data_IF_631868276641
#
_entry.id   IF_631868276641
#
_cell.length_a   1.000
_cell.length_b   1.000
_cell.length_c   1.000
_cell.angle_alpha   90.00
_cell.angle_beta   90.00
_cell.angle_gamma   90.00
#
_symmetry.space_group_name_H-M   'P 1'
#
loop_
_entity.id
_entity.type
_entity.pdbx_description
1 polymer ?
#
# COMPACT_ATOMS: atom_id res chain seq x y z
N UNK A 1 -8.63 -5.01 3.35
CA UNK A 1 -9.44 -4.12 3.18
C UNK A 1 -9.81 -3.22 4.60
N UNK A 2 -10.66 -2.39 5.01
CA UNK A 2 -11.36 -2.17 5.75
C UNK A 2 -12.62 -3.23 6.20
N UNK A 3 -12.92 -3.34 7.55
CA UNK A 3 -13.74 -4.79 7.91
C UNK A 3 -15.09 -4.39 7.61
N UNK A 4 -14.83 -3.10 7.65
CA UNK A 4 -16.95 -2.39 7.82
C UNK A 4 -17.47 -2.61 6.17
N UNK A 5 -16.45 -2.55 5.57
CA UNK A 5 -17.15 -2.62 4.19
C UNK A 5 -17.51 -0.97 3.59
N UNK A 6 -18.05 -1.14 2.38
CA UNK A 6 -18.00 0.05 1.48
C UNK A 6 -18.74 0.83 2.02
N UNK A 7 -18.87 2.54 2.44
CA UNK A 7 -19.93 3.50 2.82
C UNK A 7 -20.79 3.44 1.65
N UNK A 8 -22.25 3.69 2.08
CA UNK A 8 -23.47 3.11 1.62
C UNK A 8 -23.68 4.40 0.55
N UNK A 9 -23.20 5.43 0.53
CA UNK A 9 -22.91 6.44 -0.31
C UNK A 9 -22.43 5.77 -1.56
N UNK A 10 -21.51 5.27 -1.46
CA UNK A 10 -20.30 4.36 -2.32
C UNK A 10 -21.32 3.15 -2.55
N UNK A 11 -22.43 2.46 -2.05
CA UNK A 11 -22.99 1.34 -2.74
C UNK A 11 -23.74 2.24 -3.43
N UNK A 12 -24.42 3.01 -3.17
CA UNK A 12 -25.26 3.92 -3.63
C UNK A 12 -25.30 4.42 -5.54
N UNK A 13 -23.99 4.90 -5.14
CA UNK A 13 -23.41 5.90 -6.62
C UNK A 13 -22.89 4.32 -7.77
N UNK A 14 -22.44 3.13 -6.91
CA UNK A 14 -22.35 2.00 -7.88
C UNK A 14 -23.47 1.07 -8.64
N UNK A 15 -24.30 1.33 -7.66
CA UNK A 15 -25.56 1.09 -8.44
C UNK A 15 -26.22 1.85 -9.57
N UNK A 16 -25.93 3.48 -9.12
CA UNK A 16 -26.58 4.19 -10.13
C UNK A 16 -25.81 4.40 -11.45
N UNK A 17 -24.44 4.01 -11.18
CA UNK A 17 -23.21 3.63 -12.36
C UNK A 17 -24.14 2.80 -13.08
N UNK A 18 -24.36 1.44 -12.54
CA UNK A 18 -24.94 0.11 -13.42
C UNK A 18 -26.06 0.79 -14.73
N UNK A 19 -26.93 1.41 -14.21
CA UNK A 19 -27.90 2.05 -15.00
C UNK A 19 -27.05 2.87 -16.27
N UNK A 20 -26.09 3.23 -16.15
CA UNK A 20 -25.47 4.33 -16.86
C UNK A 20 -24.53 3.69 -17.99
N UNK A 21 -24.25 2.04 -17.85
CA UNK A 21 -22.81 1.73 -17.91
C UNK A 21 -23.34 1.84 -19.85
N UNK A 22 -24.25 1.77 -20.36
CA UNK A 22 -24.25 1.93 -22.13
C UNK A 22 -23.71 3.15 -22.36
N UNK A 23 -23.01 4.32 -21.01
CA UNK A 23 -22.45 5.43 -21.52
C UNK A 23 -20.58 5.02 -21.64
N UNK A 24 -20.13 6.10 -22.12
CA UNK A 24 -18.35 5.82 -22.35
C UNK A 24 -18.51 6.64 -20.67
N UNK A 25 -17.10 6.41 -20.05
CA UNK A 25 -16.88 7.64 -18.54
C UNK A 25 -16.31 8.52 -19.18
N UNK A 26 -15.84 9.62 -17.90
CA UNK A 26 -15.42 10.84 -18.31
C UNK A 26 -13.86 10.45 -18.57
N UNK A 27 -13.20 10.42 -19.91
CA UNK A 27 -12.26 10.64 -20.09
C UNK A 27 -11.25 11.09 -19.40
N UNK A 28 -9.42 10.16 -18.48
CA UNK A 28 -8.95 10.89 -17.90
C UNK A 28 -9.85 11.07 -16.73
N UNK A 29 -10.82 10.80 -16.47
CA UNK A 29 -11.78 10.98 -14.93
C UNK A 29 -11.27 12.47 -15.10
N UNK A 30 -11.37 13.11 -15.50
CA UNK A 30 -11.00 14.51 -15.24
C UNK A 30 -11.28 15.65 -14.18
N UNK A 31 -13.02 15.49 -13.76
CA UNK A 31 -13.48 16.03 -12.85
C UNK A 31 -13.09 15.14 -11.59
N UNK A 32 -13.10 14.09 -11.31
CA UNK A 32 -12.63 13.20 -10.21
C UNK A 32 -10.86 13.91 -10.02
N UNK A 33 -10.22 13.98 -10.79
CA UNK A 33 -8.78 14.27 -10.43
C UNK A 33 -8.70 15.89 -10.04
N UNK A 34 -9.36 17.03 -10.45
CA UNK A 34 -9.48 18.09 -10.41
C UNK A 34 -10.10 18.21 -8.73
N UNK A 35 -10.84 17.41 -8.36
CA UNK A 35 -11.68 17.48 -7.36
C UNK A 35 -10.80 16.73 -5.81
N UNK A 36 -9.87 15.65 -6.19
CA UNK A 36 -9.31 14.77 -5.95
C UNK A 36 -8.00 15.83 -5.73
N UNK A 37 -7.34 16.93 -6.65
CA UNK A 37 -6.23 17.52 -6.43
C UNK A 37 -6.54 18.86 -5.43
N UNK A 38 -7.75 19.35 -5.98
CA UNK A 38 -8.35 20.34 -4.82
C UNK A 38 -8.62 20.02 -3.14
N UNK A 39 -8.77 18.84 -2.92
CA UNK A 39 -8.75 18.15 -1.68
C UNK A 39 -7.10 17.99 -0.83
N UNK A 40 -6.50 17.71 -1.72
CA UNK A 40 -5.19 17.51 -1.33
C UNK A 40 -4.12 19.04 -1.43
N UNK A 41 -4.65 19.98 -1.95
CA UNK A 41 -4.86 20.96 -1.97
C UNK A 41 -2.89 21.34 -2.98
N UNK A 42 -3.20 20.64 -3.78
CA UNK A 42 -2.05 20.30 -4.82
C UNK A 42 -2.94 20.60 -6.17
N UNK A 43 -1.61 21.46 -6.97
CA UNK A 43 -1.96 21.91 -8.73
C UNK A 43 -2.71 20.59 -9.49
N UNK A 44 -3.58 20.94 -9.92
CA UNK A 44 -4.51 19.96 -10.96
C UNK A 44 -3.36 18.98 -11.74
N UNK A 45 -3.18 20.06 -12.42
CA UNK A 45 -1.83 19.05 -13.26
C UNK A 45 -0.87 17.96 -12.32
N UNK A 46 -0.70 18.37 -11.30
CA UNK A 46 -0.20 17.38 -10.23
C UNK A 46 -0.73 16.22 -9.98
N UNK A 47 -1.94 15.93 -10.13
CA UNK A 47 -2.90 14.86 -10.23
C UNK A 47 -3.29 14.15 -11.33
N UNK A 48 -2.79 12.65 -10.93
CA UNK A 48 -3.14 11.72 -12.10
C UNK A 48 -4.14 10.54 -11.42
N UNK A 49 -5.41 10.26 -12.18
CA UNK A 49 -6.43 8.87 -11.38
C UNK A 49 -6.27 8.06 -12.43
N UNK A 50 -5.75 6.66 -11.92
CA UNK A 50 -5.79 5.26 -12.24
C UNK A 50 -6.84 4.44 -12.19
N UNK A 51 -6.68 3.15 -12.61
CA UNK A 51 -7.31 2.23 -12.52
C UNK A 51 -6.44 1.32 -11.35
N UNK A 52 -6.74 1.51 -10.02
CA UNK A 52 -5.99 1.30 -9.19
C UNK A 52 -4.89 2.13 -9.11
N UNK A 53 -3.63 1.81 -8.11
CA UNK A 53 -2.45 2.10 -7.59
C UNK A 53 -1.33 1.61 -8.89
N UNK A 54 -1.89 -0.14 -9.02
CA UNK A 54 -1.19 -0.82 -9.90
C UNK A 54 -0.83 -0.32 -11.64
N UNK A 55 -1.76 -0.23 -12.22
CA UNK A 55 -1.66 0.97 -13.31
C UNK A 55 -1.04 1.95 -12.71
N UNK A 56 -1.23 2.99 -11.74
CA UNK A 56 -0.32 4.19 -12.10
C UNK A 56 1.42 3.72 -11.60
N UNK A 57 1.53 2.75 -11.06
CA UNK A 57 2.99 2.04 -10.70
C UNK A 57 3.62 1.49 -12.50
N UNK A 58 2.78 1.28 -12.78
CA UNK A 58 3.12 0.59 -14.63
C UNK A 58 3.23 2.13 -15.29
N UNK A 59 2.48 2.98 -15.13
CA UNK A 59 2.44 3.87 -16.38
C UNK A 59 3.65 4.86 -15.38
N UNK A 60 4.11 4.60 -14.81
CA UNK A 60 5.27 6.14 -13.53
C UNK A 60 6.50 5.24 -14.30
N UNK A 61 6.53 3.58 -14.18
CA UNK A 61 7.49 3.27 -14.17
C UNK A 61 7.92 3.57 -16.35
N UNK A 62 7.04 3.39 -17.10
CA UNK A 62 7.35 3.48 -18.43
C UNK A 62 7.86 5.38 -19.00
N UNK A 63 7.01 6.19 -18.09
CA UNK A 63 7.25 7.23 -17.82
C UNK A 63 8.65 7.57 -17.57
N UNK A 64 9.33 6.93 -16.63
CA UNK A 64 10.45 7.64 -15.78
C UNK A 64 11.80 6.87 -16.90
N UNK A 65 11.11 5.32 -17.83
CA UNK A 65 12.22 4.68 -18.29
C UNK A 65 13.22 5.90 -19.19
N UNK A 66 12.96 6.25 -20.11
CA UNK A 66 13.77 7.22 -20.41
C UNK A 66 15.23 7.77 -19.50
N UNK A 67 14.31 8.15 -18.94
CA UNK A 67 15.24 9.27 -17.91
C UNK A 67 16.44 8.33 -16.88
N UNK A 68 16.00 6.91 -17.09
CA UNK A 68 17.06 6.06 -16.13
C UNK A 68 17.76 5.41 -16.53
N UNK A 69 18.00 5.51 -17.57
CA UNK A 69 19.17 4.85 -18.66
C UNK A 69 20.02 4.53 -18.14
N UNK A 70 20.69 3.34 -17.91
CA UNK A 70 22.36 3.21 -16.80
C UNK A 70 22.29 3.38 -15.53
N UNK A 71 20.71 3.52 -15.16
CA UNK A 71 20.56 3.78 -13.74
C UNK A 71 20.00 2.40 -13.13
N UNK A 72 19.70 2.85 -12.30
CA UNK A 72 19.24 1.55 -11.03
C UNK A 72 17.86 2.19 -10.40
N UNK A 73 16.79 1.74 -10.31
CA UNK A 73 16.03 2.21 -9.06
C UNK A 73 16.37 1.34 -8.06
N UNK A 74 16.32 1.32 -6.45
CA UNK A 74 16.04 1.51 -5.44
C UNK A 74 14.86 0.82 -4.80
N UNK A 75 15.05 -0.47 -4.04
CA UNK A 75 13.58 -0.93 -4.04
C UNK A 75 14.12 -1.55 -2.32
N UNK A 76 13.49 -1.36 -1.46
CA UNK A 76 13.51 -2.11 0.02
C UNK A 76 12.88 -3.34 -0.42
N UNK A 77 13.92 -4.00 0.03
CA UNK A 77 13.02 -5.82 0.02
C UNK A 77 13.60 -6.45 1.79
N UNK A 78 11.96 -7.13 2.24
CA UNK A 78 10.82 -7.26 1.61
C UNK A 78 9.89 -6.30 1.43
N UNK A 79 9.31 -6.19 -0.17
CA UNK A 79 8.38 -5.45 -0.33
C UNK A 79 7.43 -5.62 -1.61
N UNK A 80 6.29 -4.80 -1.91
CA UNK A 80 5.30 -5.50 -2.99
C UNK A 80 6.26 -5.45 -4.42
N UNK A 81 5.81 -6.63 -4.58
CA UNK A 81 6.69 -6.98 -5.81
C UNK A 81 6.45 -6.34 -7.41
N UNK A 82 5.17 -5.34 -7.34
CA UNK A 82 5.08 -5.29 -8.50
C UNK A 82 5.74 -3.69 -8.69
N UNK A 83 6.31 -3.45 -7.69
CA UNK A 83 7.36 -2.01 -8.14
C UNK A 83 8.42 -2.79 -9.05
N UNK A 84 9.43 -3.86 -8.41
CA UNK A 84 9.84 -4.68 -9.12
C UNK A 84 9.82 -4.97 -10.51
N UNK A 85 8.60 -5.48 -10.48
CA UNK A 85 7.67 -6.02 -12.18
C UNK A 85 7.36 -5.04 -13.04
N UNK A 86 7.23 -3.79 -12.72
CA UNK A 86 6.81 -2.72 -13.39
C UNK A 86 8.18 -1.76 -13.95
N UNK A 87 8.92 -1.69 -12.91
CA UNK A 87 10.38 -1.09 -13.13
C UNK A 87 11.25 -2.27 -14.38
N UNK A 88 11.61 -3.33 -14.13
CA UNK A 88 12.37 -4.08 -15.01
C UNK A 88 11.68 -4.68 -16.08
N UNK A 89 10.21 -4.53 -16.07
CA UNK A 89 9.42 -4.86 -16.79
C UNK A 89 9.49 -3.25 -18.26
N UNK A 90 10.09 -2.64 -18.00
CA UNK A 90 9.92 -1.17 -18.80
C UNK A 90 11.67 -1.04 -19.08
N UNK A 91 12.63 -1.79 -18.60
CA UNK A 91 13.74 -2.05 -18.67
C UNK A 91 14.69 -0.90 -17.52
N UNK A 92 13.59 -0.92 -16.46
CA UNK A 92 14.86 0.10 -15.34
C UNK A 92 15.61 -1.21 -14.42
N UNK A 93 16.49 -1.38 -14.54
CA UNK A 93 17.20 -2.40 -13.49
C UNK A 93 17.29 -1.87 -12.03
N UNK A 94 16.75 -2.68 -11.06
CA UNK A 94 16.62 -2.71 -10.14
C UNK A 94 17.50 -3.44 -8.65
N UNK A 95 17.81 -2.71 -8.03
CA UNK A 95 18.93 -2.96 -6.86
C UNK A 95 17.71 -2.79 -5.55
N UNK A 96 17.75 -4.61 -5.20
CA UNK A 96 17.06 -4.35 -3.93
C UNK A 96 17.82 -4.16 -2.25
N UNK A 97 17.80 -3.45 -1.67
CA UNK A 97 17.85 -2.57 -0.09
C UNK A 97 17.40 -3.49 0.55
N UNK A 98 18.31 -4.30 1.21
CA UNK A 98 17.76 -5.64 2.40
C UNK A 98 16.97 -4.71 3.51
N UNK A 99 15.83 -5.16 3.76
CA UNK A 99 15.33 -4.53 5.40
C UNK A 99 15.75 -5.45 6.24
N UNK A 100 16.59 -5.15 7.60
CA UNK A 100 16.71 -5.61 8.97
C UNK A 100 15.80 -6.79 9.49
N UNK A 101 15.57 -8.08 9.26
CA UNK A 101 14.20 -9.33 9.79
C UNK A 101 13.99 -8.45 11.40
N UNK A 102 14.99 -7.85 12.07
CA UNK A 102 14.89 -7.67 13.69
C UNK A 102 13.12 -6.49 13.50
N UNK A 103 13.92 -5.56 12.63
CA UNK A 103 13.00 -4.46 13.01
C UNK A 103 12.26 -4.45 11.59
N UNK A 104 12.45 -4.51 10.12
CA UNK A 104 12.16 -3.96 9.40
C UNK A 104 12.11 -3.18 8.52
N UNK A 105 13.12 -1.75 9.39
CA UNK A 105 13.49 -0.82 9.22
C UNK A 105 14.11 0.10 7.37
N UNK A 106 13.72 1.06 6.97
CA UNK A 106 14.67 1.28 6.19
C UNK A 106 16.33 1.81 6.60
N UNK A 107 16.97 0.95 6.03
CA UNK A 107 18.86 1.85 6.12
C UNK A 107 18.45 2.83 6.34
N UNK A 108 18.61 3.96 6.36
CA UNK A 108 18.54 4.90 5.71
C UNK A 108 20.43 5.77 5.31
N UNK A 109 20.27 5.06 6.02
CA UNK A 109 22.26 5.57 5.39
C UNK A 109 22.86 5.09 4.29
N UNK A 110 21.82 3.25 3.86
CA UNK A 110 22.54 2.54 3.15
C UNK A 110 21.99 3.28 1.81
N UNK A 111 20.84 3.59 1.75
CA UNK A 111 19.76 4.48 0.80
C UNK A 111 20.21 5.37 0.25
N UNK A 112 21.13 6.66 1.34
CA UNK A 112 21.34 7.61 0.90
C UNK A 112 22.28 7.07 0.55
N UNK A 113 23.80 6.79 0.61
CA UNK A 113 24.63 6.72 0.07
C UNK A 113 25.08 5.72 -1.80
N UNK A 114 23.57 4.91 -1.79
CA UNK A 114 23.27 3.95 -2.71
C UNK A 114 22.52 5.13 -3.63
N UNK A 115 21.77 6.31 -3.40
CA UNK A 115 21.06 7.04 -3.70
C UNK A 115 22.21 8.32 -4.96
N UNK A 116 23.36 8.19 -4.82
CA UNK A 116 24.36 8.73 -5.37
C UNK A 116 24.39 8.16 -6.39
N UNK A 117 24.00 6.98 -6.83
CA UNK A 117 24.40 6.63 -8.62
C UNK A 117 23.01 5.81 -8.98
N UNK A 118 21.78 5.83 -8.22
CA UNK A 118 20.82 5.58 -8.21
C UNK A 118 19.71 6.81 -9.08
N UNK A 119 19.03 6.45 -10.08
CA UNK A 119 17.82 7.00 -10.60
C UNK A 119 16.63 7.39 -9.94
N UNK A 120 16.47 6.45 -8.55
CA UNK A 120 15.42 6.88 -7.54
C UNK A 120 15.11 5.63 -6.38
N UNK A 121 14.47 5.59 -5.53
CA UNK A 121 14.15 5.18 -4.83
C UNK A 121 12.31 4.66 -4.95
N UNK A 122 12.04 3.53 -4.71
CA UNK A 122 10.34 3.22 -4.71
C UNK A 122 9.80 2.74 -3.56
N UNK A 123 9.28 3.07 -2.32
CA UNK A 123 9.40 2.71 -1.25
C UNK A 123 7.88 2.87 -0.93
N UNK A 124 6.92 2.01 -0.35
CA UNK A 124 5.86 1.25 0.09
C UNK A 124 5.92 2.50 1.61
N UNK A 125 4.87 2.71 1.88
CA UNK A 125 5.05 3.16 3.54
C UNK A 125 3.90 3.71 4.03
N UNK A 126 2.81 3.11 4.78
CA UNK A 126 3.28 1.58 5.77
C UNK A 126 3.97 0.55 4.54
N UNK A 127 5.14 -0.05 4.86
CA UNK A 127 5.39 -1.29 3.67
C UNK A 127 4.38 -2.51 3.83
N UNK A 128 4.49 -3.13 2.87
CA UNK A 128 3.75 -4.71 2.96
C UNK A 128 4.55 -5.13 2.07
N UNK A 129 5.20 -6.38 3.26
CA UNK A 129 4.20 -6.97 3.78
C UNK A 129 4.38 -6.68 5.22
N UNK A 130 5.30 -5.87 5.61
CA UNK A 130 6.16 -5.89 7.04
C UNK A 130 4.43 -4.73 8.22
N UNK A 131 3.95 -4.03 7.17
CA UNK A 131 3.43 -3.18 8.18
C UNK A 131 4.40 -1.51 8.81
N UNK A 132 5.96 -2.06 8.50
CA UNK A 132 6.39 -0.69 8.91
C UNK A 132 6.18 0.24 8.19
N UNK A 133 5.82 1.52 9.32
CA UNK A 133 5.79 2.75 8.92
C UNK A 133 7.10 3.42 9.00
N UNK A 134 7.80 4.38 8.22
CA UNK A 134 9.02 5.24 8.04
C UNK A 134 7.85 6.20 8.71
N UNK A 135 8.54 7.43 9.86
CA UNK A 135 7.57 8.71 9.60
C UNK A 135 8.05 9.53 8.81
N UNK A 136 7.38 10.65 8.64
CA UNK A 136 7.41 11.96 7.64
C UNK A 136 8.79 12.37 8.01
N UNK A 137 9.12 12.63 8.94
CA UNK A 137 10.76 13.17 9.73
C UNK A 137 12.11 12.45 9.29
N UNK A 138 11.98 11.15 8.82
CA UNK A 138 12.40 10.65 7.89
C UNK A 138 12.48 10.09 6.71
N UNK A 139 11.14 10.35 5.78
CA UNK A 139 10.92 10.19 4.81
C UNK A 139 11.30 11.46 4.16
N UNK A 140 11.09 12.78 4.64
CA UNK A 140 11.36 13.82 3.84
C UNK A 140 12.54 14.70 3.86
N UNK A 141 13.60 14.53 4.66
CA UNK A 141 14.99 14.75 4.52
C UNK A 141 15.61 13.74 3.30
N UNK A 142 15.21 12.56 3.29
CA UNK A 142 15.57 11.73 2.27
C UNK A 142 14.83 12.32 1.05
N UNK A 143 13.52 12.64 0.69
CA UNK A 143 13.45 13.02 -0.46
C UNK A 143 14.24 14.07 -0.64
N UNK A 144 14.44 15.50 -0.24
CA UNK A 144 14.77 16.40 -0.22
C UNK A 144 16.72 15.39 -1.01
N UNK A 145 17.04 14.92 -0.33
CA UNK A 145 18.41 14.24 -0.69
C UNK A 145 18.51 13.99 -1.71
N UNK A 146 17.24 13.20 -2.20
CA UNK A 146 17.07 12.23 -3.53
C UNK A 146 17.04 13.47 -4.29
N UNK A 147 16.09 14.88 -4.58
CA UNK A 147 16.09 15.48 -5.12
C UNK A 147 17.48 16.60 -5.72
N UNK A 148 18.48 16.64 -4.60
CA UNK A 148 19.86 17.00 -4.88
C UNK A 148 20.30 16.59 -5.40
N UNK A 149 20.13 15.42 -6.08
CA UNK A 149 20.92 14.24 -6.58
C UNK A 149 20.59 14.13 -8.29
N UNK A 150 19.42 14.30 -8.04
CA UNK A 150 18.53 14.46 -9.23
C UNK A 150 17.91 12.70 -9.67
N UNK A 151 17.25 12.25 -8.52
CA UNK A 151 17.09 11.06 -8.02
C UNK A 151 15.57 11.35 -7.96
N UNK A 152 14.86 10.19 -8.17
CA UNK A 152 13.14 9.86 -7.99
C UNK A 152 12.89 9.48 -6.59
N UNK A 153 12.11 10.14 -5.66
CA UNK A 153 11.52 9.09 -4.53
C UNK A 153 10.23 8.86 -4.88
N UNK A 154 9.92 7.99 -4.85
CA UNK A 154 8.34 7.08 -5.30
C UNK A 154 7.75 6.55 -3.70
N UNK A 155 7.06 7.35 -3.37
CA UNK A 155 5.95 6.26 -1.65
C UNK A 155 4.52 6.11 -2.15
N UNK A 156 4.89 4.65 -2.05
CA UNK A 156 3.64 4.21 -2.40
C UNK A 156 2.75 4.18 -0.83
N UNK A 157 1.52 5.46 -0.38
CA UNK A 157 1.03 5.87 0.55
C UNK A 157 -0.39 4.68 0.76
N UNK A 158 -0.26 3.78 0.11
CA UNK A 158 -1.86 2.90 -0.19
C UNK A 158 -2.34 2.45 1.41
N UNK A 159 -1.16 1.88 2.34
CA UNK A 159 -2.02 2.05 3.75
C UNK A 159 -1.83 3.01 4.62
N UNK A 160 -1.34 4.49 3.90
CA UNK A 160 -0.87 5.51 5.44
C UNK A 160 -2.72 5.61 5.74
N UNK A 161 -3.85 5.54 5.40
CA UNK A 161 -5.13 5.76 6.08
C UNK A 161 -5.25 5.17 7.05
N UNK A 162 -4.42 3.51 7.45
CA UNK A 162 -4.75 3.04 8.65
C UNK A 162 -3.87 3.18 9.76
N UNK A 163 -2.90 4.29 9.25
CA UNK A 163 -1.65 4.56 10.21
C UNK A 163 -2.39 5.42 11.80
N UNK A 164 -1.83 5.28 12.61
CA UNK A 164 -1.96 6.34 14.00
C UNK A 164 -2.23 7.73 13.43
N UNK A 165 -1.59 8.65 12.96
CA UNK A 165 -1.50 9.78 12.17
C UNK A 165 -2.35 10.06 11.03
N UNK A 166 -2.27 8.60 10.52
CA UNK A 166 -3.12 8.93 8.93
C UNK A 166 -2.12 9.88 8.30
N UNK A 167 -3.21 10.39 7.45
CA UNK A 167 -2.47 11.67 6.71
C UNK A 167 -1.80 12.72 6.80
N UNK A 168 -1.60 12.86 8.13
CA UNK A 168 -0.59 13.96 8.57
C UNK A 168 0.86 13.38 8.25
N UNK A 169 1.61 12.15 8.09
CA UNK A 169 2.47 11.54 7.82
C UNK A 169 2.46 11.58 6.38
N UNK A 170 1.61 12.16 5.02
CA UNK A 170 1.78 12.05 3.87
C UNK A 170 2.87 12.86 3.86
N UNK A 171 2.97 12.71 2.90
CA UNK A 171 4.21 13.33 1.52
C UNK A 171 3.89 13.78 0.61
N UNK A 172 2.55 14.05 -0.45
CA UNK A 172 1.32 15.06 -0.75
C UNK A 172 1.50 16.14 -0.68
N UNK A 173 1.51 16.90 0.39
CA UNK A 173 1.89 18.39 0.58
C UNK A 173 3.02 18.77 0.06
N UNK A 174 3.96 18.06 -0.15
CA UNK A 174 5.19 18.53 -0.07
C UNK A 174 5.46 18.07 -2.00
N UNK A 175 4.25 17.41 -2.63
CA UNK A 175 4.87 17.22 -4.48
C UNK A 175 5.04 18.51 -4.85
N UNK A 176 4.34 19.93 -4.68
CA UNK A 176 4.55 21.11 -5.04
C UNK A 176 5.70 21.35 -4.96
N UNK A 177 6.70 21.07 -3.81
CA UNK A 177 8.05 22.16 -3.66
C UNK A 177 9.33 21.00 -3.94
N UNK A 178 8.90 19.83 -4.16
CA UNK A 178 10.08 18.87 -4.56
C UNK A 178 9.74 18.07 -6.40
N UNK A 179 10.64 18.67 -7.06
CA UNK A 179 10.22 18.27 -8.54
C UNK A 179 10.65 16.85 -8.66
N UNK A 180 10.90 15.78 -7.91
CA UNK A 180 11.39 14.39 -8.12
C UNK A 180 10.45 13.54 -6.69
N UNK A 181 9.20 14.35 -6.17
CA UNK A 181 8.41 13.59 -5.82
C UNK A 181 7.13 12.87 -6.51
N UNK A 182 6.98 11.75 -6.10
CA UNK A 182 6.15 10.99 -6.51
C UNK A 182 5.77 9.90 -5.41
N UNK A 183 3.54 9.99 -5.10
CA UNK A 183 3.36 9.56 -4.28
C UNK A 183 2.37 9.13 -4.82
N UNK A 184 2.08 7.61 -4.43
CA UNK A 184 0.82 6.87 -4.70
C UNK A 184 -0.16 6.47 -4.11
N UNK A 185 -1.66 6.47 -4.07
CA UNK A 185 -2.64 5.92 -3.02
C UNK A 185 -3.30 5.05 -3.50
N UNK A 186 -3.99 4.16 -3.30
CA UNK A 186 -5.33 3.25 -3.52
C UNK A 186 -5.96 3.47 -2.58
N UNK A 187 -7.46 4.20 -3.23
CA UNK A 187 -8.36 4.79 -2.61
C UNK A 187 -9.68 3.83 -2.20
N UNK A 188 -9.03 2.28 -2.46
CA UNK A 188 -9.74 1.24 -2.48
C UNK A 188 -9.47 0.19 -1.11
N UNK A 189 -8.65 0.87 -0.13
CA UNK A 189 -8.25 -0.56 0.66
C UNK A 189 -8.83 0.24 2.27
N UNK A 190 -9.48 1.26 2.32
CA UNK A 190 -9.91 2.14 3.08
C UNK A 190 -11.24 1.97 3.51
N UNK A 191 -12.13 1.77 1.76
CA UNK A 191 -12.87 1.93 1.52
C UNK A 191 -13.88 1.14 1.49
N UNK A 192 -13.00 -0.25 1.15
CA UNK A 192 -13.41 -1.63 0.82
C UNK A 192 -14.19 -1.89 -0.41
N UNK A 193 -13.09 -1.44 -1.63
CA UNK A 193 -14.10 -1.27 -2.53
C UNK A 193 -12.73 -1.63 -3.99
N UNK A 194 -11.97 -2.83 -3.65
CA UNK A 194 -10.79 -3.57 -4.34
C UNK A 194 -11.38 -3.40 -5.76
N UNK A 195 -12.74 -4.35 -5.76
CA UNK A 195 -13.25 -4.23 -7.46
C UNK A 195 -13.46 -3.41 -8.43
N UNK A 196 -13.94 -2.27 -7.59
CA UNK A 196 -13.96 -0.72 -8.44
C UNK A 196 -12.43 -0.47 -9.08
N UNK A 197 -11.73 -0.88 -8.57
CA UNK A 197 -9.88 -0.95 -8.81
C UNK A 197 -9.74 1.44 -9.27
N UNK A 198 -9.72 1.84 -7.91
CA UNK A 198 -9.44 3.02 -7.76
C UNK A 198 -8.14 3.57 -7.13
N UNK A 199 -7.52 4.29 -7.79
CA UNK A 199 -5.84 5.05 -7.15
C UNK A 199 -5.61 6.83 -7.38
N UNK A 200 -4.95 7.17 -6.98
CA UNK A 200 -4.35 8.27 -7.40
C UNK A 200 -2.86 8.37 -7.39
N UNK A 201 -2.33 9.16 -8.16
CA UNK A 201 -0.96 9.45 -7.96
C UNK A 201 -0.70 11.14 -7.93
N UNK A 202 0.40 11.87 -7.27
CA UNK A 202 0.28 13.09 -7.20
C UNK A 202 2.36 12.67 -7.60
N UNK A 203 2.34 13.87 -8.57
CA UNK A 203 3.75 14.07 -8.48
C UNK A 203 3.95 15.22 -9.43
N UNK A 204 5.04 15.71 -10.40
CA UNK A 204 5.22 16.80 -11.06
C UNK A 204 4.83 16.87 -12.04
N UNK A 205 3.84 18.27 -12.57
CA UNK A 205 3.33 18.20 -13.76
C UNK A 205 3.43 17.39 -14.83
N UNK A 206 4.74 17.80 -15.26
CA UNK A 206 5.27 17.01 -16.55
C UNK A 206 5.66 15.48 -16.37
N UNK A 207 5.99 15.35 -15.36
CA UNK A 207 5.78 13.82 -15.28
C UNK A 207 4.24 13.31 -15.50
N UNK A 208 3.32 13.94 -14.64
CA UNK A 208 1.97 13.58 -14.78
C UNK A 208 1.39 13.73 -16.23
N UNK A 209 2.20 14.94 -16.80
CA UNK A 209 1.67 14.66 -18.74
C UNK A 209 1.96 13.65 -18.94
N UNK A 210 3.41 13.08 -18.58
CA UNK A 210 4.30 11.94 -19.37
C UNK A 210 3.70 10.71 -19.38
N UNK A 211 3.00 10.64 -17.67
CA UNK A 211 1.95 9.13 -17.55
C UNK A 211 0.69 9.15 -18.49
N UNK A 212 0.07 10.57 -18.27
CA UNK A 212 -1.38 10.66 -19.15
C UNK A 212 -1.06 10.35 -20.86
N UNK A 213 -0.14 10.73 -21.38
CA UNK A 213 0.46 10.37 -22.87
C UNK A 213 0.38 8.77 -23.30
N UNK A 214 0.63 8.18 -21.89
CA UNK A 214 0.56 6.64 -22.46
C UNK A 214 -0.55 5.45 -21.86
N UNK A 215 -1.14 6.56 -21.29
CA UNK A 215 -2.35 5.29 -20.78
C UNK A 215 -3.87 5.73 -21.87
N UNK A 216 -4.67 4.81 -21.97
CA UNK A 216 -5.40 4.32 -22.56
C UNK A 216 -6.60 5.77 -21.70
N UNK A 217 -7.60 6.57 -22.59
CA UNK A 217 -8.20 7.82 -21.80
C UNK A 217 -9.56 7.35 -21.10
N UNK A 218 -10.10 6.00 -21.62
CA UNK A 218 -11.19 5.53 -20.50
C UNK A 218 -10.66 4.22 -19.43
N UNK A 219 -9.28 4.14 -18.93
CA UNK A 219 -9.00 3.09 -18.40
C UNK A 219 -9.46 3.24 -16.85
N UNK A 220 -9.71 4.54 -16.55
CA UNK A 220 -10.68 4.26 -15.22
C UNK A 220 -12.40 4.07 -15.52
N UNK A 221 -12.48 3.09 -14.96
CA UNK A 221 -14.12 2.80 -15.22
C UNK A 221 -15.40 3.56 -14.63
N UNK A 222 -16.28 3.54 -15.37
CA UNK A 222 -17.55 4.02 -15.14
C UNK A 222 -18.03 4.09 -13.07
N UNK A 223 -17.55 3.04 -12.76
CA UNK A 223 -17.83 2.76 -11.36
C UNK A 223 -16.88 2.86 -10.46
N UNK A 224 -15.70 3.07 -10.99
CA UNK A 224 -14.26 3.41 -10.22
C UNK A 224 -14.89 5.45 -9.60
N UNK A 225 -15.24 5.62 -11.06
CA UNK A 225 -15.17 7.17 -11.34
C UNK A 225 -16.42 7.37 -10.28
N UNK A 226 -17.55 7.13 -10.42
CA UNK A 226 -18.52 7.14 -9.65
C UNK A 226 -18.50 7.14 -7.81
N UNK A 227 -17.81 5.95 -7.71
CA UNK A 227 -17.28 5.47 -6.39
C UNK A 227 -16.44 6.36 -5.68
N UNK A 228 -15.25 6.96 -6.24
CA UNK A 228 -14.69 8.49 -6.13
C UNK A 228 -15.49 9.44 -6.22
N UNK A 229 -16.23 10.03 -6.41
CA UNK A 229 -16.86 11.41 -6.09
C UNK A 229 -18.06 10.85 -5.01
N UNK A 230 -18.28 9.30 -5.18
CA UNK A 230 -19.38 9.72 -3.60
C UNK A 230 -18.09 9.44 -2.45
N UNK A 231 -17.24 9.56 -2.54
CA UNK A 231 -16.08 9.38 -1.16
C UNK A 231 -15.86 10.35 -1.07
N UNK A 232 -15.47 11.54 -2.33
CA UNK A 232 -15.63 12.83 -1.74
C UNK A 232 -16.44 13.66 -1.29
N UNK A 233 -18.26 13.06 -1.61
CA UNK A 233 -18.81 13.85 -0.72
C UNK A 233 -19.12 13.36 0.50
N UNK A 234 -19.10 11.82 0.88
CA UNK A 234 -19.51 11.38 1.87
C UNK A 234 -18.50 12.25 2.86
N UNK A 235 -18.74 13.02 4.26
CA UNK A 235 -18.25 13.20 4.92
C UNK A 235 -17.75 11.57 6.11
N UNK A 236 -16.97 11.10 5.73
CA UNK A 236 -16.41 9.68 6.28
C UNK A 236 -15.78 10.22 7.57
N UNK A 237 -15.99 9.62 8.91
CA UNK A 237 -14.81 9.68 9.59
C UNK A 237 -13.91 8.92 9.86
N UNK A 238 -13.10 9.28 9.22
CA UNK A 238 -11.94 8.61 9.04
C UNK A 238 -10.96 8.20 10.77
N UNK A 239 -10.80 9.03 11.34
CA UNK A 239 -10.51 9.39 12.80
C UNK A 239 -11.16 8.03 13.48
N UNK A 240 -12.43 7.70 13.13
CA UNK A 240 -13.41 6.40 14.25
C UNK A 240 -12.83 5.25 13.36
N UNK A 241 -12.69 5.17 11.96
CA UNK A 241 -12.25 3.98 11.23
C UNK A 241 -10.70 3.54 11.43
N UNK A 242 -9.75 4.47 11.81
CA UNK A 242 -8.59 4.71 12.25
C UNK A 242 -8.41 4.06 13.61
N UNK A 243 -9.16 4.44 14.57
CA UNK A 243 -9.53 3.71 15.74
C UNK A 243 -10.08 2.27 15.89
N UNK A 244 -10.77 1.79 14.93
CA UNK A 244 -11.03 0.70 14.92
C UNK A 244 -10.55 -0.43 14.35
N UNK A 245 -9.64 0.05 13.47
CA UNK A 245 -8.68 -0.83 13.05
C UNK A 245 -7.49 -1.04 13.74
N UNK A 246 -6.87 0.27 14.51
CA UNK A 246 -6.53 0.34 15.98
C UNK A 246 -6.22 -0.56 17.04
N UNK A 247 -7.64 -0.35 17.31
CA UNK A 247 -8.12 -1.15 18.40
C UNK A 247 -8.21 -2.65 17.41
N UNK A 248 -8.88 -3.12 16.68
CA UNK A 248 -8.93 -4.84 16.12
C UNK A 248 -7.37 -5.58 15.79
N UNK A 249 -6.46 -4.16 15.55
CA UNK A 249 -5.30 -5.09 15.44
C UNK A 249 -4.42 -5.08 16.74
N UNK A 250 -4.60 -4.45 17.73
CA UNK A 250 -4.37 -4.47 18.84
C UNK A 250 -4.26 -5.46 19.37
N UNK A 251 -5.95 -6.00 19.47
CA UNK A 251 -6.44 -7.40 19.86
C UNK A 251 -5.89 -8.33 19.62
N UNK A 252 -5.80 -8.36 17.75
CA UNK A 252 -5.32 -9.47 17.09
C UNK A 252 -3.56 -9.53 17.69
N UNK A 253 -2.60 -8.96 17.83
CA UNK A 253 -1.65 -8.95 18.14
C UNK A 253 -1.83 -9.76 19.60
N UNK A 254 -2.40 -9.17 21.09
CA UNK A 254 -2.49 -9.63 21.55
C UNK A 254 -2.84 -11.47 21.77
N UNK A 255 -3.98 -11.39 20.89
CA UNK A 255 -4.36 -12.92 20.82
C UNK A 255 -3.39 -13.55 20.04
N UNK A 256 -2.52 -13.38 19.10
CA UNK A 256 -1.40 -13.89 18.10
C UNK A 256 0.25 -14.30 19.23
N UNK A 257 -0.01 -13.40 20.48
CA UNK A 257 1.04 -13.56 21.48
C UNK A 257 0.85 -14.69 22.29
N UNK A 258 -0.63 -15.19 22.52
CA UNK A 258 -1.16 -15.84 23.18
C UNK A 258 -0.90 -17.44 22.58
N UNK A 259 -0.82 -17.85 20.99
CA UNK A 259 -0.08 -18.82 20.15
C UNK A 259 1.18 -18.96 20.55
N UNK A 260 1.64 -20.15 21.14
CA UNK A 260 3.04 -20.76 21.21
C UNK A 260 3.71 -20.43 19.56
N UNK A 261 4.75 -20.23 19.27
CA UNK A 261 5.56 -20.05 18.60
C UNK A 261 4.99 -19.15 17.33
N UNK A 262 3.87 -17.92 17.54
CA UNK A 262 3.55 -17.04 16.66
C UNK A 262 4.54 -15.59 17.22
N UNK A 263 5.20 -14.89 16.40
CA UNK A 263 5.40 -13.61 16.80
C UNK A 263 5.03 -12.51 15.63
N UNK A 264 4.25 -12.18 16.21
CA UNK A 264 3.56 -10.80 15.53
C UNK A 264 4.21 -9.92 15.56
N UNK A 265 4.56 -9.29 14.31
CA UNK A 265 5.32 -8.12 14.00
C UNK A 265 4.69 -6.58 13.89
N UNK A 266 4.90 -5.77 14.81
CA UNK A 266 4.63 -4.23 14.83
C UNK A 266 4.34 -3.76 13.45
N UNK A 267 3.06 -3.37 13.39
CA UNK A 267 2.05 -2.63 12.17
C UNK A 267 1.42 -1.68 12.20
N UNK A 268 1.70 -0.51 11.29
CA UNK A 268 0.75 0.49 11.30
C UNK A 268 -0.15 0.29 10.03
N UNK A 269 -0.55 -0.62 9.58
CA UNK A 269 -1.24 -1.01 8.18
C UNK A 269 -2.56 -2.08 8.67
N UNK A 270 -3.92 -2.35 7.89
CA UNK A 270 -4.30 -2.84 8.09
C UNK A 270 -4.24 -4.93 8.25
N UNK A 271 -2.88 -5.14 8.37
CA UNK A 271 -2.39 -6.14 8.25
C UNK A 271 -1.20 -6.91 9.63
N UNK A 272 -0.97 -7.36 9.88
CA UNK A 272 0.25 -8.13 11.04
C UNK A 272 1.23 -9.17 9.90
N UNK A 273 2.40 -8.85 9.63
CA UNK A 273 3.16 -10.05 9.51
C UNK A 273 3.69 -10.71 10.76
N UNK A 274 2.96 -12.32 10.82
CA UNK A 274 3.61 -12.70 11.66
C UNK A 274 4.59 -14.15 11.57
N UNK A 275 5.66 -14.27 11.83
CA UNK A 275 6.65 -15.09 12.01
C UNK A 275 5.91 -16.24 12.96
N UNK A 276 6.24 -17.14 12.20
CA UNK A 276 6.42 -18.54 12.79
C UNK A 276 7.67 -19.29 13.16
N UNK A 277 7.47 -19.05 15.06
CA UNK A 277 8.66 -20.22 15.27
C UNK A 277 8.65 -20.91 15.84
N UNK A 278 7.45 -21.91 16.28
CA UNK A 278 7.26 -23.19 16.54
C UNK A 278 8.31 -24.01 15.77
N UNK A 279 8.99 -25.13 16.73
CA UNK A 279 9.64 -25.88 16.30
C UNK A 279 8.80 -27.16 15.24
N UNK A 280 9.72 -27.23 14.27
CA UNK A 280 9.12 -28.34 13.34
C UNK A 280 8.08 -27.92 12.27
N UNK A 281 8.22 -26.62 12.46
CA UNK A 281 6.58 -26.11 11.96
C UNK A 281 7.53 -24.38 10.96
N UNK A 282 7.13 -24.32 9.06
CA UNK A 282 7.31 -23.53 8.81
C UNK A 282 6.32 -23.04 8.33
N UNK A 283 6.45 -21.42 7.46
CA UNK A 283 5.36 -20.55 7.74
C UNK A 283 4.19 -21.17 6.33
N UNK A 284 4.73 -21.91 5.20
CA UNK A 284 3.72 -22.21 4.36
C UNK A 284 3.09 -23.50 4.83
N UNK A 285 3.10 -24.38 5.58
CA UNK A 285 2.67 -25.35 6.10
C UNK A 285 1.75 -25.04 7.09
N UNK A 286 1.88 -23.76 7.85
CA UNK A 286 0.95 -22.83 8.98
C UNK A 286 -0.14 -22.63 7.45
N UNK A 287 0.14 -21.75 6.57
CA UNK A 287 -0.80 -21.01 5.34
C UNK A 287 -1.58 -22.54 4.65
N UNK A 288 -1.60 -23.37 4.71
CA UNK A 288 -1.99 -24.64 3.98
C UNK A 288 -2.78 -25.09 4.85
N UNK A 289 -2.67 -25.82 6.39
CA UNK A 289 -3.00 -26.26 7.39
C UNK A 289 -4.42 -25.26 7.82
N UNK A 290 -3.95 -24.10 7.34
CA UNK A 290 -5.25 -22.95 7.65
C UNK A 290 -6.08 -23.12 6.54
N UNK A 291 -5.65 -23.17 5.12
CA UNK A 291 -6.52 -23.05 3.94
C UNK A 291 -7.11 -24.26 3.76
N UNK A 292 -6.89 -25.72 4.28
CA UNK A 292 -7.57 -26.63 4.79
C UNK A 292 -9.05 -26.74 5.77
N UNK A 293 -8.67 -25.89 6.36
CA UNK A 293 -10.02 -25.37 7.34
C UNK A 293 -10.39 -24.05 6.83
N UNK A 294 -10.62 -23.58 5.69
CA UNK A 294 -11.31 -22.55 5.51
C UNK A 294 -10.88 -21.09 5.87
N UNK A 295 -9.84 -21.16 6.21
CA UNK A 295 -9.29 -19.89 6.54
C UNK A 295 -7.89 -19.73 5.69
N UNK A 296 -8.41 -17.95 5.10
CA UNK A 296 -7.33 -17.50 4.02
C UNK A 296 -6.39 -16.67 4.94
N UNK A 297 -4.78 -16.79 5.18
CA UNK A 297 -3.70 -15.88 4.93
C UNK A 297 -2.99 -15.46 3.83
N UNK A 298 -2.15 -14.64 3.76
CA UNK A 298 -1.41 -14.15 2.60
C UNK A 298 -0.24 -15.30 3.03
N UNK A 299 0.25 -16.49 1.93
CA UNK A 299 1.28 -16.86 2.24
C UNK A 299 2.46 -15.32 1.28
N UNK A 300 3.49 -15.57 1.78
CA UNK A 300 4.34 -14.57 1.82
C UNK A 300 5.60 -14.95 1.32
N UNK A 301 5.89 -16.29 0.69
CA UNK A 301 6.90 -16.80 -0.52
C UNK A 301 6.98 -15.98 -1.79
N UNK A 302 5.99 -15.53 -2.14
CA UNK A 302 6.19 -14.46 -3.14
C UNK A 302 6.71 -12.93 -2.68
N UNK A 303 7.35 -12.84 -1.56
CA UNK A 303 8.56 -11.93 -1.03
C UNK A 303 9.43 -12.64 -0.68
N UNK A 304 10.08 -13.42 -1.43
CA UNK A 304 11.29 -13.68 -1.09
C UNK A 304 11.59 -14.55 0.44
N UNK A 305 13.17 -14.53 0.64
CA UNK A 305 13.41 -15.39 1.59
C UNK A 305 12.74 -15.68 2.97
N UNK A 306 11.65 -14.42 3.23
CA UNK A 306 11.00 -14.41 4.11
C UNK A 306 9.98 -15.39 4.58
N UNK A 307 9.44 -15.45 3.25
CA UNK A 307 8.07 -16.66 3.25
C UNK A 307 8.05 -17.78 3.68
N UNK A 308 9.40 -18.19 3.91
CA UNK A 308 9.63 -19.36 4.57
C UNK A 308 9.10 -19.91 6.24
N UNK A 309 9.27 -18.00 6.75
CA UNK A 309 8.97 -17.82 7.96
C UNK A 309 8.07 -17.21 8.40
N UNK A 310 7.53 -16.57 7.44
CA UNK A 310 6.13 -15.40 8.01
C UNK A 310 5.33 -15.82 6.90
N UNK A 311 3.74 -15.50 7.67
CA UNK A 311 2.70 -15.36 6.62
C UNK A 311 2.16 -13.90 7.18
N UNK A 312 1.35 -13.51 6.60
CA UNK A 312 0.92 -12.21 6.68
C UNK A 312 -1.01 -12.29 6.75
N UNK A 313 -1.54 -11.76 7.79
CA UNK A 313 -3.24 -11.96 7.83
C UNK A 313 -3.50 -10.22 7.96
N UNK A 314 -4.85 -10.20 7.77
CA UNK A 314 -5.76 -9.24 7.63
C UNK A 314 -6.43 -8.38 9.30
N UNK A 315 -6.09 -7.51 9.40
CA UNK A 315 -6.84 -7.19 10.28
C UNK A 315 -8.12 -7.17 10.30
N UNK A 316 -9.34 -8.07 10.95
CA UNK A 316 -10.71 -8.11 10.42
C UNK A 316 -11.15 -7.99 11.97
N UNK A 317 -12.44 -8.07 11.17
CA UNK A 317 -13.62 -7.77 12.74
C UNK A 317 -13.71 -9.34 13.75
N UNK A 318 -14.30 -9.12 14.98
CA UNK A 318 -13.95 -10.03 16.02
C UNK A 318 -14.51 -11.77 15.38
N UNK A 319 -15.58 -12.07 14.90
CA UNK A 319 -15.72 -13.49 14.32
C UNK A 319 -14.68 -14.12 13.63
N UNK A 320 -14.09 -13.22 12.88
CA UNK A 320 -13.07 -13.48 11.97
C UNK A 320 -11.55 -14.33 12.27
N UNK A 321 -11.71 -13.12 13.22
CA UNK A 321 -10.16 -12.89 14.18
C UNK A 321 -10.00 -14.46 15.13
N UNK A 322 -11.61 -14.54 15.91
CA UNK A 322 -11.57 -15.48 16.61
C UNK A 322 -11.25 -16.62 16.24
N UNK A 323 -11.89 -17.15 15.05
CA UNK A 323 -11.47 -18.18 14.06
C UNK A 323 -10.19 -18.65 13.69
N UNK A 324 -9.46 -17.39 12.77
CA UNK A 324 -7.84 -17.61 12.82
C UNK A 324 -7.82 -17.68 14.60
N UNK A 325 -7.26 -17.04 15.34
CA UNK A 325 -6.31 -17.56 16.39
C UNK A 325 -6.60 -18.49 17.32
N UNK A 326 -8.12 -18.94 16.92
CA UNK A 326 -8.18 -20.69 17.48
C UNK A 326 -7.87 -21.90 17.06
N UNK A 327 -8.00 -21.51 15.68
CA UNK A 327 -7.53 -22.50 14.55
C UNK A 327 -6.12 -22.19 14.84
N UNK A 328 -5.13 -21.61 14.65
CA UNK A 328 -3.73 -21.19 15.19
C UNK A 328 -3.09 -22.08 16.42
N UNK A 329 -4.08 -21.63 17.64
CA UNK A 329 -4.05 -22.29 18.65
C UNK A 329 -4.04 -23.72 18.46
N UNK A 330 -5.19 -24.62 18.22
CA UNK A 330 -5.15 -26.22 17.69
C UNK A 330 -3.91 -26.43 17.06
N UNK A 331 -3.42 -26.02 16.06
CA UNK A 331 -2.24 -26.34 15.08
C UNK A 331 -0.91 -26.53 16.04
N UNK A 332 -0.62 -24.94 16.68
CA UNK A 332 0.65 -24.71 16.99
C UNK A 332 0.47 -24.65 18.82
N UNK A 333 -0.82 -25.69 19.28
CA UNK A 333 -0.70 -24.61 20.78
C UNK A 333 -0.85 -23.80 21.60
N UNK A 334 -1.44 -23.73 22.70
CA UNK A 334 -1.82 -22.26 23.34
C UNK A 334 -0.45 -22.23 24.63
N UNK A 335 -0.15 -21.25 24.62
CA UNK A 335 0.63 -20.89 25.54
C UNK A 335 -0.43 -20.59 27.12
N UNK A 336 0.00 -20.89 28.28
CA UNK A 336 -0.47 -21.31 29.25
C UNK A 336 -0.80 -19.56 29.71
N UNK A 337 -1.65 -18.76 29.62
CA UNK A 337 -1.77 -17.36 29.94
C UNK A 337 -1.37 -17.63 31.82
N UNK A 338 0.00 -17.04 31.90
CA UNK A 338 -0.49 -16.77 33.61
C UNK A 338 -0.93 -15.91 34.23
N UNK A 339 -2.11 -16.49 34.79
CA UNK A 339 -3.03 -15.58 35.10
C UNK A 339 -2.39 -14.18 35.97
#
# INVERSE_FOLDING_TARGET
MSFTGPPRAVREALRAAAEEVERYPEPRAARLRARLALREGVPEGSAMVGNGASELIYLLASALAAGARGRRFLVPSPTFGEYRRALEGHGIAVREVPLPWESFALPVEVVEQELQEAAGLFLCNPNNPTGRLEPREVLLPLARAAAARGAWLVVDESFLPFAPQGEEDSLVPEVARLPNLVVLRSLTKLHAIPGARLGVAFGPPELVAAMEARRDPWSVNAFAQAAGHALLDAAADLGRLRRDVARAREALVREMEGVRGLLPRASSANFLLVEVTAPGWRAPAVVDALGRRGILVRDCRSFGPIGERFFRTAVSGRPARDALTAALGDLLGREALHS
#
